data_IF_599041004111
#
_entry.id   IF_599041004111
#
_cell.length_a   1.000
_cell.length_b   1.000
_cell.length_c   1.000
_cell.angle_alpha   90.00
_cell.angle_beta   90.00
_cell.angle_gamma   90.00
#
_symmetry.space_group_name_H-M   'P 1'
#
loop_
_entity.id
_entity.type
_entity.pdbx_description
1 polymer ?
#
# COMPACT_ATOMS: atom_id res chain seq x y z
N UNK A 1 -1.98 25.82 -16.46
CA UNK A 1 -3.12 25.72 -15.46
C UNK A 1 -2.68 24.92 -14.30
N UNK A 2 -2.29 25.31 -12.86
CA UNK A 2 -2.21 24.73 -11.84
C UNK A 2 -3.56 23.52 -11.95
N UNK A 3 -2.65 21.82 -12.32
CA UNK A 3 -3.50 20.44 -11.96
C UNK A 3 -3.18 21.06 -10.17
N UNK A 4 -5.01 20.19 -9.74
CA UNK A 4 -5.44 20.09 -8.21
C UNK A 4 -4.26 18.87 -7.64
N UNK A 5 -3.83 17.75 -8.03
CA UNK A 5 -3.14 16.80 -7.66
C UNK A 5 -1.63 17.38 -7.60
N UNK A 6 -1.14 16.82 -5.69
CA UNK A 6 0.28 16.71 -6.44
C UNK A 6 1.32 16.19 -7.37
N UNK A 7 2.45 16.68 -7.86
CA UNK A 7 2.83 16.08 -8.79
C UNK A 7 4.14 15.64 -8.55
N UNK A 8 4.73 14.28 -8.46
CA UNK A 8 6.08 13.57 -8.02
C UNK A 8 6.87 13.83 -9.54
N UNK A 9 8.26 14.29 -9.56
CA UNK A 9 9.13 14.28 -10.63
C UNK A 9 10.09 13.19 -10.19
N UNK A 10 10.55 11.89 -10.79
CA UNK A 10 11.87 11.12 -10.36
C UNK A 10 12.69 11.02 -11.84
N UNK A 11 14.24 11.14 -11.53
CA UNK A 11 14.78 10.42 -12.69
C UNK A 11 14.83 9.10 -12.75
N UNK A 12 14.61 8.04 -13.08
CA UNK A 12 14.82 7.08 -13.57
C UNK A 12 15.93 6.48 -14.41
N UNK A 13 17.02 5.07 -14.70
CA UNK A 13 17.32 4.42 -15.26
C UNK A 13 16.97 4.51 -16.55
N UNK A 14 17.71 4.03 -17.93
CA UNK A 14 16.84 3.96 -19.34
C UNK A 14 16.43 2.83 -19.30
N UNK A 15 17.03 1.55 -18.69
CA UNK A 15 16.32 0.05 -18.82
C UNK A 15 14.72 -0.02 -17.39
N UNK A 16 14.76 1.11 -16.73
CA UNK A 16 13.69 1.50 -15.91
C UNK A 16 12.35 1.74 -17.18
N UNK A 17 12.50 2.81 -17.58
CA UNK A 17 12.02 3.78 -18.38
C UNK A 17 11.56 2.63 -19.27
N UNK A 18 12.23 2.11 -20.36
CA UNK A 18 11.89 1.00 -21.09
C UNK A 18 10.77 -0.01 -20.35
N UNK A 19 10.85 -0.50 -19.20
CA UNK A 19 9.90 -1.63 -19.04
C UNK A 19 8.88 -0.84 -18.44
N UNK A 20 8.84 0.25 -17.75
CA UNK A 20 7.44 1.13 -17.78
C UNK A 20 6.70 1.13 -18.79
N UNK A 21 7.42 1.73 -20.07
CA UNK A 21 6.85 2.33 -21.24
C UNK A 21 6.11 1.13 -22.04
N UNK A 22 7.07 -0.21 -22.22
CA UNK A 22 6.74 -1.61 -22.56
C UNK A 22 5.21 -1.97 -21.99
N UNK A 23 5.15 -2.06 -20.21
CA UNK A 23 3.89 -2.20 -20.18
C UNK A 23 2.97 -1.05 -20.46
N UNK A 24 3.33 -0.12 -20.41
CA UNK A 24 2.48 1.48 -20.67
C UNK A 24 1.52 0.47 -22.28
N UNK A 25 2.35 0.49 -23.30
CA UNK A 25 1.97 0.22 -24.74
C UNK A 25 0.90 -1.17 -24.54
N UNK A 26 1.36 -2.29 -23.80
CA UNK A 26 1.08 -3.63 -23.68
C UNK A 26 -0.19 -2.90 -22.89
N UNK A 27 -0.17 -2.30 -22.18
CA UNK A 27 -1.86 -2.23 -21.07
C UNK A 27 -2.42 -0.96 -22.22
N UNK A 28 -2.17 -0.56 -23.32
CA UNK A 28 -3.03 0.58 -24.02
C UNK A 28 -2.90 1.74 -23.14
N UNK A 29 -2.13 2.31 -22.22
CA UNK A 29 -2.57 3.30 -21.13
C UNK A 29 -1.39 4.13 -21.35
N UNK A 30 -1.33 5.35 -20.68
CA UNK A 30 0.10 6.07 -20.81
C UNK A 30 0.68 6.01 -19.57
N UNK A 31 2.12 6.52 -20.11
CA UNK A 31 3.44 5.90 -19.11
C UNK A 31 3.10 7.24 -17.90
N UNK A 32 2.41 8.13 -17.82
CA UNK A 32 2.53 8.42 -16.67
C UNK A 32 1.11 7.70 -15.81
N UNK A 33 0.56 7.40 -16.38
CA UNK A 33 -0.94 6.29 -15.76
C UNK A 33 -0.33 4.95 -15.34
N UNK A 34 0.81 4.21 -16.24
CA UNK A 34 1.24 3.12 -15.94
C UNK A 34 2.56 3.35 -14.35
N UNK A 35 2.91 4.24 -14.57
CA UNK A 35 4.17 4.61 -13.35
C UNK A 35 3.48 4.57 -12.17
N UNK A 36 2.13 5.31 -12.09
CA UNK A 36 1.11 5.76 -11.31
C UNK A 36 0.84 4.43 -11.25
N UNK A 37 0.26 4.04 -11.24
CA UNK A 37 -0.27 2.52 -10.96
C UNK A 37 0.69 1.70 -10.45
N UNK A 38 1.77 1.27 -11.14
CA UNK A 38 3.09 0.44 -10.23
C UNK A 38 3.37 1.33 -8.84
N UNK A 39 3.11 2.35 -8.76
CA UNK A 39 3.69 3.25 -7.75
C UNK A 39 2.60 2.66 -6.47
N UNK A 40 1.45 2.89 -6.85
CA UNK A 40 0.35 2.22 -6.29
C UNK A 40 0.42 0.63 -5.30
N UNK A 41 0.67 0.05 -6.63
CA UNK A 41 0.87 -1.81 -6.15
C UNK A 41 2.13 -1.77 -5.53
N UNK A 42 3.46 -0.88 -5.52
CA UNK A 42 4.35 -1.09 -4.61
C UNK A 42 4.00 -0.27 -3.43
N UNK A 43 2.83 0.34 -2.83
CA UNK A 43 2.26 0.80 -1.73
C UNK A 43 1.62 -0.47 -0.91
N UNK A 44 0.80 -1.20 -2.09
CA UNK A 44 0.35 -1.99 -1.22
C UNK A 44 1.05 -2.93 -0.86
N UNK A 45 2.08 -2.88 -1.59
CA UNK A 45 3.25 -4.52 -1.10
C UNK A 45 3.86 -4.21 0.22
N UNK A 46 4.01 -2.76 0.34
CA UNK A 46 4.67 -2.07 1.73
C UNK A 46 3.87 -2.54 3.08
N UNK A 47 2.69 -2.19 2.86
CA UNK A 47 1.30 -2.15 3.32
C UNK A 47 1.01 -3.68 4.04
N UNK A 48 0.84 -4.77 3.10
CA UNK A 48 0.42 -6.61 3.36
C UNK A 48 1.45 -6.83 3.89
N UNK A 49 3.04 -5.94 4.31
CA UNK A 49 4.45 -6.73 4.77
C UNK A 49 3.88 -6.32 6.35
N UNK A 50 4.08 -4.73 6.43
CA UNK A 50 3.03 -4.45 7.57
C UNK A 50 1.94 -4.86 8.61
N UNK A 51 0.79 -5.48 7.43
CA UNK A 51 -0.19 -6.26 8.08
C UNK A 51 0.22 -7.29 8.28
N UNK A 52 1.34 -8.05 7.79
CA UNK A 52 1.51 -9.75 7.96
C UNK A 52 2.55 -9.39 9.85
N UNK A 53 3.44 -8.70 9.49
CA UNK A 53 3.92 -8.50 10.75
C UNK A 53 2.88 -8.74 12.05
N UNK A 54 1.93 -7.57 12.13
CA UNK A 54 0.67 -7.73 12.86
C UNK A 54 0.25 -9.12 13.10
N UNK A 55 -0.27 -9.78 12.12
CA UNK A 55 -0.60 -10.82 12.56
C UNK A 55 0.03 -11.99 13.34
N UNK A 56 1.48 -11.99 12.67
CA UNK A 56 2.18 -12.67 13.21
C UNK A 56 2.68 -12.15 15.06
N UNK A 57 2.57 -10.96 15.22
CA UNK A 57 2.86 -10.52 16.43
C UNK A 57 0.83 -11.17 17.08
N UNK A 58 0.30 -11.03 16.24
CA UNK A 58 -1.54 -11.62 17.62
C UNK A 58 -1.15 -13.15 17.30
N UNK A 59 -0.30 -13.82 16.27
CA UNK A 59 0.07 -15.70 16.68
C UNK A 59 0.56 -15.56 17.68
N UNK A 60 1.58 -14.98 18.26
CA UNK A 60 2.48 -14.80 19.58
C UNK A 60 1.44 -14.52 20.64
N UNK A 61 0.98 -13.63 20.22
CA UNK A 61 0.29 -13.00 21.71
C UNK A 61 -1.11 -13.14 21.03
N UNK A 62 -1.93 -14.39 21.29
CA UNK A 62 -3.48 -14.94 21.17
C UNK A 62 -4.02 -13.81 21.92
N UNK A 63 -5.01 -12.80 21.77
CA UNK A 63 -5.67 -12.24 22.37
C UNK A 63 -6.92 -13.40 22.93
N UNK A 64 -7.07 -13.33 24.44
CA UNK A 64 -8.13 -14.11 25.18
C UNK A 64 -9.72 -13.85 24.53
N UNK A 65 -10.53 -14.61 23.87
CA UNK A 65 -11.74 -14.58 23.82
C UNK A 65 -12.87 -13.65 24.99
N UNK A 66 -13.24 -12.52 24.99
CA UNK A 66 -13.82 -11.53 25.81
C UNK A 66 -15.21 -11.79 25.13
N UNK A 67 -15.90 -12.22 26.22
CA UNK A 67 -17.72 -11.90 26.07
C UNK A 67 -18.06 -10.79 25.93
N UNK A 68 -18.75 -10.14 24.77
CA UNK A 68 -18.98 -8.89 24.32
C UNK A 68 -19.55 -8.12 25.82
N UNK A 69 -20.29 -8.25 26.94
CA UNK A 69 -20.33 -7.64 28.17
C UNK A 69 -19.41 -7.04 28.65
N UNK A 70 -18.27 -7.62 28.33
CA UNK A 70 -16.83 -7.63 29.39
C UNK A 70 -15.68 -6.68 28.37
N UNK A 71 -15.84 -6.69 27.18
CA UNK A 71 -15.22 -5.81 26.09
C UNK A 71 -16.03 -4.25 26.45
N UNK A 72 -16.91 -3.65 26.57
CA UNK A 72 -16.96 -2.48 26.71
C UNK A 72 -16.33 -1.63 28.46
N UNK A 73 -16.25 -2.55 29.25
CA UNK A 73 -15.84 -2.30 30.46
C UNK A 73 -14.11 -2.07 31.19
N UNK A 74 -13.86 -3.27 29.78
CA UNK A 74 -11.87 -3.30 29.82
C UNK A 74 -11.79 -2.00 29.00
N UNK A 75 -12.10 -1.64 28.04
CA UNK A 75 -12.13 -0.10 27.36
C UNK A 75 -12.17 1.07 27.75
N UNK A 76 -12.87 0.93 28.80
CA UNK A 76 -13.15 2.51 29.71
C UNK A 76 -11.48 2.82 30.17
N UNK A 77 -10.79 1.58 30.84
CA UNK A 77 -9.50 1.95 31.38
C UNK A 77 -8.90 2.54 30.12
N UNK A 78 -8.28 3.66 29.86
CA UNK A 78 -7.04 4.52 28.81
C UNK A 78 -7.16 4.64 27.66
#
# INVERSE_FOLDING_TARGET
>A
MPSILPRISAIVEPPIFKAVERLAKRDGVSLSQKARDLLLEALELFEDEVLEAKVIARMRNKAPSIPQKYFWQKRKVK
#
